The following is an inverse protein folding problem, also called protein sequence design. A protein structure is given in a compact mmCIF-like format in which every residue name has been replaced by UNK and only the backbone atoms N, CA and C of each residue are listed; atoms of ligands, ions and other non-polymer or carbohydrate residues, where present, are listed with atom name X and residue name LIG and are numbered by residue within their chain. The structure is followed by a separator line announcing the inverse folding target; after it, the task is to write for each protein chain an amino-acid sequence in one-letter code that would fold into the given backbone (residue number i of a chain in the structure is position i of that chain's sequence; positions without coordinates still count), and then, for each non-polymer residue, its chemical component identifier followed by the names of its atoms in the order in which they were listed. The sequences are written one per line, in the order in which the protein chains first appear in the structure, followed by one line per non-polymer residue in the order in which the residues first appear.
data_IF_278370267651
#
_entry.id   IF_278370267651
#
_cell.length_a   1.000
_cell.length_b   1.000
_cell.length_c   1.000
_cell.angle_alpha   90.00
_cell.angle_beta   90.00
_cell.angle_gamma   90.00
#
_symmetry.space_group_name_H-M   'P 1'
#
loop_
_entity.id
_entity.type
_entity.pdbx_description
1 polymer ?
#
# COMPACT_ATOMS: atom_id res chain seq x y z
N UNK A 1 0.72 1.08 9.57
CA UNK A 1 -0.09 0.30 10.26
C UNK A 1 0.58 -0.69 11.01
N UNK A 2 1.69 -1.59 11.21
CA UNK A 2 2.59 -2.44 11.64
C UNK A 2 3.41 -1.25 12.73
N UNK A 3 3.85 -0.38 12.63
CA UNK A 3 4.01 0.94 13.76
C UNK A 3 3.02 1.23 14.97
N UNK A 4 1.75 1.33 14.26
CA UNK A 4 0.63 1.08 15.31
C UNK A 4 -0.10 0.24 15.78
N UNK A 5 1.08 -0.45 16.05
CA UNK A 5 -0.02 -1.65 16.90
C UNK A 5 1.39 -2.73 17.49
N UNK A 6 2.96 -2.11 17.33
CA UNK A 6 3.85 -2.11 18.49
C UNK A 6 3.72 -2.20 19.53
N UNK A 7 3.87 -2.99 20.71
CA UNK A 7 3.77 -2.94 21.80
C UNK A 7 5.31 -1.93 22.38
N UNK A 8 4.36 -0.07 22.54
CA UNK A 8 5.18 0.59 22.88
C UNK A 8 6.21 0.70 24.23
N UNK A 9 6.25 -0.61 25.13
CA UNK A 9 7.14 -0.89 26.23
C UNK A 9 7.99 -2.29 25.83
N UNK A 10 8.02 -3.02 25.02
CA UNK A 10 8.89 -3.22 24.63
C UNK A 10 9.99 -2.79 23.21
N UNK A 11 8.92 -1.93 22.50
CA UNK A 11 9.90 -0.94 21.34
C UNK A 11 9.72 0.06 21.42
N UNK A 12 10.87 0.62 22.33
CA UNK A 12 10.60 2.11 22.30
C UNK A 12 11.61 2.86 21.77
N UNK A 13 12.31 2.52 20.70
CA UNK A 13 12.90 3.78 19.47
C UNK A 13 12.87 2.93 18.46
N UNK A 14 10.66 3.15 17.48
CA UNK A 14 10.90 2.73 16.70
C UNK A 14 11.00 4.43 15.24
N UNK A 15 10.99 4.05 14.46
CA UNK A 15 11.39 5.29 13.83
C UNK A 15 10.95 4.44 12.28
N UNK A 16 10.14 5.29 11.36
CA UNK A 16 9.64 5.38 10.31
C UNK A 16 10.81 6.08 9.07
N UNK A 17 11.13 5.78 7.88
CA UNK A 17 11.67 6.63 6.80
C UNK A 17 10.90 6.61 5.95
N UNK A 18 10.41 7.89 5.02
CA UNK A 18 9.74 8.22 4.38
C UNK A 18 10.28 9.13 3.42
N UNK A 19 10.17 8.61 1.83
CA UNK A 19 11.14 10.03 0.59
C UNK A 19 10.06 10.65 0.41
N UNK A 20 8.75 11.18 0.93
CA UNK A 20 7.80 11.56 0.30
C UNK A 20 7.78 12.76 1.80
N UNK A 21 8.00 14.12 1.51
CA UNK A 21 7.00 14.97 2.33
C UNK A 21 6.01 14.77 3.31
N UNK A 22 4.78 13.98 3.12
CA UNK A 22 4.14 13.62 4.02
C UNK A 22 4.04 12.04 3.51
N UNK A 23 2.81 12.15 5.16
CA UNK A 23 2.74 10.50 4.90
C UNK A 23 1.74 10.07 3.84
N UNK A 24 1.93 8.93 3.17
CA UNK A 24 0.59 7.63 3.14
C UNK A 24 -0.33 8.79 2.06
N UNK A 25 0.71 9.08 0.81
CA UNK A 25 0.40 10.01 -0.36
C UNK A 25 -0.54 8.72 -1.31
N UNK A 26 -0.10 7.65 -1.30
CA UNK A 26 -1.15 6.16 -1.59
C UNK A 26 -2.40 6.67 -1.25
N UNK A 27 -2.62 6.28 0.17
CA UNK A 27 -3.46 6.66 0.85
C UNK A 27 -4.57 7.51 0.26
N UNK A 28 -3.67 9.09 0.42
CA UNK A 28 -4.38 9.92 -0.20
C UNK A 28 -5.59 9.74 -1.39
N UNK A 29 -4.53 9.46 -2.62
CA UNK A 29 -5.42 9.16 -3.72
C UNK A 29 -6.32 8.44 -4.09
N UNK A 30 -6.27 6.98 -3.38
CA UNK A 30 -7.02 6.43 -3.63
C UNK A 30 -8.58 6.19 -3.38
N UNK A 31 -8.85 5.41 -3.75
CA UNK A 31 -10.42 5.63 -4.55
C UNK A 31 -11.06 7.13 -4.79
N UNK A 32 -10.48 7.69 -5.16
CA UNK A 32 -10.66 9.13 -5.40
C UNK A 32 -10.77 10.02 -4.10
N UNK A 33 -10.27 9.97 -3.49
CA UNK A 33 -9.66 10.76 -2.34
C UNK A 33 -10.89 9.83 -1.12
N UNK A 34 -11.24 9.09 -1.01
CA UNK A 34 -12.12 8.11 -0.26
C UNK A 34 -11.79 7.11 0.60
N UNK A 35 -10.66 6.67 -0.27
CA UNK A 35 -9.71 5.49 0.59
C UNK A 35 -10.72 3.79 0.15
N UNK A 36 -9.66 2.98 -0.60
CA UNK A 36 -10.39 1.96 -1.23
C UNK A 36 -9.58 1.27 0.02
N UNK A 37 -10.32 0.25 1.12
CA UNK A 37 -9.95 0.06 2.12
C UNK A 37 -9.88 -1.96 2.06
N UNK A 38 -10.93 -2.19 1.55
CA UNK A 38 -10.83 -3.77 1.28
C UNK A 38 -12.42 -4.38 0.74
N UNK A 39 -12.53 -5.43 0.29
CA UNK A 39 -13.93 -5.79 -0.68
C UNK A 39 -14.68 -6.70 0.19
N UNK A 40 -15.84 -6.74 0.41
CA UNK A 40 -16.95 -7.83 1.10
C UNK A 40 -16.55 -9.04 0.42
N UNK A 41 -16.17 -9.15 -1.04
CA UNK A 41 -15.94 -10.56 -1.10
C UNK A 41 -14.45 -10.93 -1.70
N UNK A 42 -13.22 -9.97 -0.71
CA UNK A 42 -11.91 -10.90 -0.36
C UNK A 42 -11.79 -12.33 -0.40
N UNK A 43 -11.33 -12.73 -1.25
CA UNK A 43 -10.83 -14.32 -0.98
C UNK A 43 -9.12 -14.80 -1.48
N UNK A 44 -8.75 -15.97 -1.66
CA UNK A 44 -7.41 -15.89 -2.27
C UNK A 44 -7.61 -15.86 -3.39
N UNK A 45 -8.44 -16.28 -4.09
CA UNK A 45 -8.85 -16.46 -5.27
C UNK A 45 -8.52 -15.47 -6.45
N UNK A 46 -8.93 -14.04 -5.52
CA UNK A 46 -8.51 -12.46 -5.98
C UNK A 46 -7.24 -12.63 -6.34
N UNK A 47 -5.95 -13.49 -5.78
CA UNK A 47 -4.74 -13.35 -5.86
C UNK A 47 -4.13 -13.82 -7.13
N UNK A 48 -3.48 -13.30 -7.49
CA UNK A 48 -2.43 -14.05 -8.71
C UNK A 48 -1.08 -14.55 -8.05
N UNK A 49 -0.90 -16.02 -8.50
CA UNK A 49 0.19 -16.29 -8.02
C UNK A 49 -0.30 -17.60 -6.68
N UNK A 50 0.31 -17.36 -5.80
CA UNK A 50 0.33 -18.52 -4.76
C UNK A 50 -0.95 -18.90 -4.04
N UNK A 51 -2.23 -18.84 -3.97
CA UNK A 51 -3.27 -19.53 -4.09
C UNK A 51 -2.96 -19.48 -1.91
N UNK A 52 -2.44 -20.72 -2.23
CA UNK A 52 -2.38 -21.19 -0.49
C UNK A 52 -1.48 -20.26 0.31
N UNK A 53 -0.54 -19.33 0.05
CA UNK A 53 -0.23 -18.11 0.56
C UNK A 53 -0.88 -17.03 0.49
N UNK A 54 -1.59 -16.80 -0.23
CA UNK A 54 -2.29 -15.90 -0.03
C UNK A 54 -3.73 -16.20 1.01
N UNK A 55 -4.21 -17.77 1.16
CA UNK A 55 -5.33 -18.07 2.07
C UNK A 55 -4.99 -17.94 3.74
N UNK A 56 -3.46 -18.32 3.49
CA UNK A 56 -2.93 -18.55 5.14
C UNK A 56 -2.82 -16.81 5.62
N UNK A 57 -2.35 -16.18 4.62
CA UNK A 57 -2.24 -14.38 5.12
C UNK A 57 -3.61 -14.19 5.61
N UNK A 58 -4.98 -13.95 4.32
CA UNK A 58 -6.36 -13.76 5.01
C UNK A 58 -6.75 -15.00 6.26
N UNK A 59 -6.40 -16.04 6.56
CA UNK A 59 -6.68 -16.35 8.20
C UNK A 59 -5.87 -16.01 9.06
N UNK A 60 -4.96 -15.12 8.89
CA UNK A 60 -4.52 -14.65 10.01
C UNK A 60 -5.02 -12.86 10.10
N UNK A 61 -4.82 -12.47 9.00
CA UNK A 61 -5.76 -11.10 9.29
C UNK A 61 -6.20 -10.91 8.16
N UNK A 62 -7.77 -11.47 8.41
CA UNK A 62 -8.74 -10.99 7.73
C UNK A 62 -9.29 -9.69 6.96
N UNK A 63 -10.47 -9.35 6.17
CA UNK A 63 -11.11 -8.19 6.04
C UNK A 63 -11.60 -7.60 7.78
N UNK A 64 -12.41 -8.91 8.14
CA UNK A 64 -13.23 -8.26 9.22
C UNK A 64 -12.39 -7.94 10.52
N UNK A 65 -11.07 -8.61 10.43
CA UNK A 65 -10.09 -7.88 11.67
C UNK A 65 -9.76 -6.38 11.00
N UNK A 66 -9.31 -5.84 9.96
CA UNK A 66 -9.05 -4.79 9.39
C UNK A 66 -10.11 -4.11 10.09
N UNK A 67 -11.55 -4.28 9.36
CA UNK A 67 -12.92 -3.64 9.67
C UNK A 67 -12.59 -2.88 11.02
N UNK A 68 -12.45 -4.18 11.44
CA UNK A 68 -13.01 -4.04 13.60
C UNK A 68 -11.57 -2.50 14.25
N UNK A 69 -9.95 -3.41 13.25
CA UNK A 69 -9.22 -2.22 13.74
C UNK A 69 -9.21 -0.60 13.89
N UNK A 70 -9.84 -0.62 12.19
CA UNK A 70 -10.89 0.76 11.62
C UNK A 70 -11.72 1.60 12.74
N UNK A 71 -13.00 0.65 12.93
CA UNK A 71 -13.83 1.12 13.85
C UNK A 71 -13.17 1.43 15.29
N UNK A 72 -12.59 0.56 15.78
CA UNK A 72 -11.88 0.98 16.95
C UNK A 72 -11.54 1.68 17.14
N UNK A 73 -10.19 2.69 15.97
CA UNK A 73 -9.81 3.45 16.27
C UNK A 73 -10.77 4.84 15.48
N UNK A 74 -12.01 4.71 15.41
CA UNK A 74 -12.65 5.96 15.21
C UNK A 74 -13.13 6.19 13.48
N UNK A 75 -12.92 5.37 12.44
CA UNK A 75 -12.68 4.94 10.71
C UNK A 75 -13.57 3.96 10.65
N UNK A 76 -15.17 4.31 9.97
CA UNK A 76 -15.67 2.96 9.87
C UNK A 76 -16.54 3.38 8.35
N UNK A 77 -15.27 2.33 7.33
CA UNK A 77 -15.68 2.65 6.09
C UNK A 77 -16.75 1.94 5.76
N UNK A 78 -17.61 2.14 4.63
CA UNK A 78 -18.92 1.37 4.26
C UNK A 78 -19.08 1.43 2.48
N UNK A 79 -19.50 0.47 2.52
CA UNK A 79 -19.60 -0.05 0.95
C UNK A 79 -21.03 1.37 0.43
N UNK A 80 -20.05 1.22 -0.49
CA UNK A 80 -20.75 2.44 -1.75
C UNK A 80 -21.42 1.30 -3.10
N UNK A 81 -22.92 0.62 -2.96
CA UNK A 81 -23.35 0.34 -4.06
C UNK A 81 -23.27 0.88 -5.36
N UNK A 82 -23.11 2.21 -5.25
CA UNK A 82 -23.01 2.99 -6.59
C UNK A 82 -21.43 2.93 -7.28
N UNK A 83 -20.95 2.60 -6.95
CA UNK A 83 -19.37 2.60 -7.33
C UNK A 83 -18.67 0.97 -7.19
N UNK A 84 -17.71 0.51 -7.07
CA UNK A 84 -17.12 -0.80 -7.26
C UNK A 84 -18.19 -1.82 -6.21
N UNK A 85 -18.53 -2.95 -6.39
CA UNK A 85 -19.30 -3.89 -6.08
C UNK A 85 -18.39 -4.20 -4.88
N UNK A 86 -18.73 -4.55 -3.76
CA UNK A 86 -18.56 -5.00 -2.32
C UNK A 86 -17.70 -3.73 -1.92
N UNK A 87 -16.95 -2.47 -2.64
CA UNK A 87 -15.71 -2.23 -1.88
C UNK A 87 -16.19 -1.32 -0.66
N UNK A 88 -15.41 -1.40 0.25
CA UNK A 88 -15.24 -1.05 1.40
C UNK A 88 -14.62 0.98 0.77
N UNK A 89 -15.23 1.85 1.46
CA UNK A 89 -14.74 3.43 1.18
C UNK A 89 -14.91 3.90 2.50
N UNK A 90 -13.67 5.13 3.00
CA UNK A 90 -14.11 6.06 4.07
C UNK A 90 -14.74 7.17 3.14
N UNK A 91 -15.22 8.25 4.14
CA UNK A 91 -15.72 9.50 3.97
C UNK A 91 -14.77 9.83 3.07
N UNK A 92 -13.75 10.10 3.52
CA UNK A 92 -12.30 10.42 3.39
C UNK A 92 -11.05 9.99 3.55
N UNK A 93 -10.02 9.62 2.77
CA UNK A 93 -9.12 9.10 2.82
C UNK A 93 -8.06 9.64 4.23
N UNK A 94 -8.29 11.06 4.47
CA UNK A 94 -7.66 12.13 5.42
C UNK A 94 -8.08 11.21 7.48
N UNK A 95 -9.65 10.55 7.38
CA UNK A 95 -9.64 10.13 8.32
C UNK A 95 -8.59 8.87 8.39
N UNK A 96 -8.35 8.03 7.45
CA UNK A 96 -7.28 6.88 7.62
C UNK A 96 -5.83 7.45 8.10
N UNK A 97 -5.29 8.56 7.57
CA UNK A 97 -4.35 9.29 7.70
C UNK A 97 -4.07 10.02 8.86
N UNK A 98 -5.43 10.66 9.58
CA UNK A 98 -5.14 11.15 10.98
C UNK A 98 -5.21 10.10 11.93
N UNK A 99 -5.80 9.09 11.93
CA UNK A 99 -5.91 7.73 12.67
C UNK A 99 -4.54 7.44 12.53
N UNK A 100 -3.74 7.43 11.79
CA UNK A 100 -2.85 6.46 11.76
C UNK A 100 -1.42 7.28 12.51
N UNK A 101 -1.94 8.66 12.22
CA UNK A 101 -0.68 9.81 12.50
C UNK A 101 -0.78 9.83 14.02
N UNK A 102 -2.39 9.57 14.62
CA UNK A 102 -2.56 9.62 15.72
C UNK A 102 -1.71 8.58 16.59
N UNK A 103 -2.26 7.26 16.33
CA UNK A 103 -1.48 6.39 16.59
C UNK A 103 -0.46 6.24 16.70
N UNK A 104 0.44 6.50 15.58
CA UNK A 104 2.39 6.33 15.61
C UNK A 104 2.71 8.15 16.17
N UNK A 105 2.33 8.98 16.81
CA UNK A 105 2.50 9.71 17.45
C UNK A 105 4.21 9.89 17.95
N UNK A 106 4.28 8.54 18.72
CA UNK A 106 5.23 8.30 19.48
C UNK A 106 6.14 7.40 18.65
N UNK A 107 6.39 7.52 17.19
CA UNK A 107 7.59 7.06 16.44
C UNK A 107 7.46 8.17 15.27
N UNK A 108 9.26 8.05 15.81
CA UNK A 108 10.00 8.94 15.22
C UNK A 108 10.01 8.69 13.42
N UNK A 109 9.65 10.17 12.66
CA UNK A 109 9.59 10.40 11.09
C UNK A 109 10.56 10.78 10.80
N UNK A 110 11.61 10.35 9.44
CA UNK A 110 12.86 11.08 9.07
C UNK A 110 11.55 10.97 7.95
N UNK A 111 11.43 12.41 7.53
CA UNK A 111 10.79 12.82 6.08
C UNK A 111 11.40 13.17 5.31
N UNK A 112 11.34 13.34 3.97
CA UNK A 112 11.88 13.50 2.61
C UNK A 112 13.72 12.63 2.71
N UNK A 113 13.63 11.51 3.18
CA UNK A 113 14.78 10.69 3.86
C UNK A 113 14.24 9.43 2.47
N UNK A 114 15.26 9.63 1.41
CA UNK A 114 15.35 8.23 0.82
C UNK A 114 15.98 7.28 1.20
N UNK A 115 16.13 6.19 1.19
CA UNK A 115 16.84 4.78 1.32
C UNK A 115 17.64 4.56 0.29
N UNK A 116 19.48 4.44 0.59
CA UNK A 116 19.97 4.25 -0.60
C UNK A 116 20.34 3.21 -0.78
N UNK A 117 20.57 2.27 1.02
CA UNK A 117 21.71 0.77 0.88
C UNK A 117 20.89 0.39 1.92
N UNK A 118 20.90 -0.73 2.14
CA UNK A 118 21.16 -1.81 3.23
C UNK A 118 22.11 -2.99 3.71
N UNK A 119 22.96 -2.83 4.88
CA UNK A 119 23.18 -3.50 4.94
C UNK A 119 23.52 -4.59 6.52
N UNK A 120 23.44 -5.95 6.70
CA UNK A 120 23.31 -6.30 7.50
C UNK A 120 25.24 -6.59 8.48
N UNK A 121 25.23 -6.24 9.24
CA UNK A 121 26.36 -6.70 10.37
C UNK A 121 25.82 -6.80 12.22
N UNK A 122 25.48 -7.65 12.89
CA UNK A 122 25.06 -8.13 13.28
C UNK A 122 24.03 -7.25 13.87
N UNK A 123 23.87 -5.83 13.09
CA UNK A 123 22.68 -5.12 12.75
C UNK A 123 22.57 -4.30 11.54
N UNK A 124 20.89 -4.32 11.46
CA UNK A 124 20.76 -3.23 10.10
C UNK A 124 21.78 -1.72 9.73
N UNK A 125 22.53 -1.56 9.20
CA UNK A 125 23.08 -0.47 8.69
C UNK A 125 22.40 0.24 7.71
N UNK A 126 21.72 1.62 7.64
CA UNK A 126 20.70 1.94 6.81
C UNK A 126 20.92 3.21 6.47
N UNK A 127 21.16 3.01 5.21
CA UNK A 127 22.12 4.43 4.16
C UNK A 127 21.17 4.83 3.95
N UNK A 128 20.96 6.46 3.74
CA UNK A 128 20.08 7.37 3.23
C UNK A 128 20.92 8.77 2.23
N UNK A 129 20.21 9.22 2.16
CA UNK A 129 20.39 10.45 1.54
C UNK A 129 21.55 11.34 1.86
N UNK A 130 20.96 11.40 3.22
CA UNK A 130 20.82 12.53 4.20
C UNK A 130 21.37 12.34 5.57
N UNK A 131 21.37 10.66 5.90
CA UNK A 131 21.81 10.29 7.30
C UNK A 131 22.06 8.97 7.35
N UNK A 132 22.44 8.07 8.37
CA UNK A 132 22.76 6.71 8.50
C UNK A 132 21.97 6.31 9.59
N UNK A 133 21.14 5.33 9.82
CA UNK A 133 20.23 4.72 10.70
C UNK A 133 20.88 3.29 11.08
N UNK A 134 21.12 2.83 12.70
CA UNK A 134 21.50 1.43 12.91
C UNK A 134 20.53 0.71 13.80
N UNK A 135 20.26 -0.21 13.60
CA UNK A 135 18.63 -0.44 13.97
C UNK A 135 19.00 -1.90 13.96
N UNK A 136 18.43 -2.97 15.34
CA UNK A 136 17.95 -4.50 15.79
C UNK A 136 17.62 -5.03 14.55
N UNK A 137 16.25 -4.43 13.99
CA UNK A 137 15.29 -5.02 13.52
C UNK A 137 15.19 -3.79 12.40
N UNK A 138 14.74 -4.42 10.98
CA UNK A 138 14.53 -3.81 9.88
C UNK A 138 13.36 -4.31 9.52
N UNK A 139 12.13 -3.36 9.07
CA UNK A 139 10.68 -4.21 8.28
C UNK A 139 10.69 -2.91 6.61
N UNK A 140 10.87 -4.07 5.99
CA UNK A 140 10.62 -3.26 4.34
C UNK A 140 9.34 -3.20 4.21
N UNK A 141 8.93 -1.82 3.89
CA UNK A 141 7.27 -1.85 3.29
C UNK A 141 7.16 -0.33 2.67
N UNK A 142 8.01 -0.42 1.80
CA UNK A 142 8.45 0.39 0.64
C UNK A 142 7.01 0.33 -0.24
N UNK A 143 6.29 -0.83 -0.49
CA UNK A 143 5.71 -1.00 -1.39
C UNK A 143 6.53 -1.43 -2.27
N UNK A 144 5.43 -1.92 -4.04
CA UNK A 144 5.86 -2.12 -5.31
C UNK A 144 6.10 -0.70 -5.67
N UNK A 145 6.16 -0.67 -7.80
CA UNK A 145 6.37 0.05 -8.63
C UNK A 145 5.90 0.87 -8.88
N UNK A 146 3.95 0.81 -8.59
CA UNK A 146 2.90 1.21 -8.94
C UNK A 146 3.23 2.50 -8.28
N UNK A 147 3.07 3.76 -9.54
CA UNK A 147 2.70 5.25 -9.12
C UNK A 147 4.07 5.79 -8.46
N UNK A 148 4.73 5.55 -9.72
CA UNK A 148 6.18 6.49 -9.40
C UNK A 148 6.39 7.80 -9.16
N UNK A 149 5.52 8.46 -9.45
CA UNK A 149 5.30 9.87 -9.23
C UNK A 149 5.07 9.92 -7.47
N UNK A 150 4.08 9.46 -6.94
CA UNK A 150 4.53 9.15 -5.36
C UNK A 150 5.35 8.39 -4.58
N UNK A 151 6.34 8.23 -4.85
CA UNK A 151 7.54 7.87 -4.59
C UNK A 151 7.75 6.13 -4.54
N UNK A 152 7.08 5.64 -5.37
CA UNK A 152 7.54 4.32 -5.54
C UNK A 152 8.62 3.96 -6.20
N UNK A 153 9.13 2.88 -5.40
CA UNK A 153 10.59 2.84 -5.89
C UNK A 153 11.15 0.94 -5.83
N UNK A 154 12.50 1.02 -6.68
CA UNK A 154 12.50 -0.52 -6.22
C UNK A 154 13.46 -1.50 -5.30
N UNK A 155 13.65 -0.15 -4.48
CA UNK A 155 14.35 -0.41 -2.79
C UNK A 155 13.89 -1.74 -2.14
N UNK A 156 12.85 -1.95 -2.49
CA UNK A 156 12.47 -3.37 -1.79
C UNK A 156 12.42 -4.29 -2.07
N UNK A 157 12.56 -4.55 -3.43
CA UNK A 157 13.16 -5.47 -4.52
C UNK A 157 14.46 -6.00 -4.45
N UNK A 158 15.14 -4.42 -4.76
CA UNK A 158 16.58 -4.61 -4.56
C UNK A 158 17.58 -5.18 -3.10
N UNK A 159 16.90 -4.67 -2.00
CA UNK A 159 16.87 -4.60 -0.71
C UNK A 159 16.36 -6.68 -0.57
N UNK A 160 16.00 -6.82 -1.40
CA UNK A 160 15.04 -8.42 -1.18
C UNK A 160 16.35 -9.67 -1.68
N UNK A 161 16.99 -8.85 -2.80
CA UNK A 161 17.97 -9.87 -3.84
C UNK A 161 19.28 -9.76 -3.29
N UNK A 162 19.75 -8.38 -2.36
CA UNK A 162 20.93 -8.32 -1.96
C UNK A 162 20.73 -9.36 -0.28
N UNK A 163 19.63 -9.37 -0.10
CA UNK A 163 19.72 -10.60 0.88
C UNK A 163 19.25 -12.14 0.65
N UNK A 164 19.81 -12.24 -0.44
CA UNK A 164 19.67 -13.75 -1.08
C UNK A 164 17.69 -14.27 -1.76
N UNK A 165 17.17 -12.98 -1.03
CA UNK A 165 15.60 -13.70 -1.35
C UNK A 165 15.66 -14.14 -3.00
N UNK A 166 14.63 -14.85 -3.25
CA UNK A 166 13.77 -15.08 -5.04
C UNK A 166 12.80 -13.64 -5.02
N UNK A 167 13.16 -13.06 -5.96
CA UNK A 167 12.16 -12.19 -6.70
C UNK A 167 11.55 -12.72 -7.65
N UNK A 168 10.34 -12.91 -7.84
CA UNK A 168 9.67 -13.41 -8.92
C UNK A 168 9.74 -11.85 -10.29
N UNK A 169 9.94 -11.95 -11.62
CA UNK A 169 9.45 -11.22 -12.28
C UNK A 169 8.33 -10.10 -12.27
N UNK A 170 8.52 -9.17 -12.44
CA UNK A 170 7.79 -8.06 -11.94
C UNK A 170 6.57 -7.48 -13.30
N UNK A 171 5.54 -7.98 -12.86
CA UNK A 171 4.28 -7.55 -14.08
C UNK A 171 3.48 -6.37 -13.82
N UNK A 172 3.04 -5.47 -14.38
CA UNK A 172 1.18 -5.29 -14.19
C UNK A 172 0.53 -5.79 -13.96
N UNK A 173 -0.19 -6.17 -13.36
CA UNK A 173 -1.30 -6.43 -13.11
C UNK A 173 -2.45 -5.80 -13.33
N UNK A 174 -2.87 -4.18 -13.07
CA UNK A 174 -3.75 -4.04 -13.89
C UNK A 174 -3.17 -2.66 -14.30
N UNK A 175 -3.88 -2.52 -15.86
CA UNK A 175 -3.70 -1.43 -16.99
C UNK A 175 -4.16 -0.74 -17.34
N UNK A 176 -4.49 0.28 -17.55
CA UNK A 176 -5.54 1.33 -18.01
C UNK A 176 -5.83 0.63 -20.12
N UNK A 177 -6.52 1.19 -20.83
CA UNK A 177 -6.40 1.18 -22.14
C UNK A 177 -5.90 3.01 -22.89
N UNK A 178 -5.60 2.55 -23.33
CA UNK A 178 -5.02 4.25 -24.33
C UNK A 178 -5.89 4.35 -25.59
N UNK A 179 -6.62 5.44 -25.71
CA UNK A 179 -6.89 5.98 -26.81
C UNK A 179 -6.67 6.65 -27.87
N UNK A 180 -6.40 6.58 -28.98
CA UNK A 180 -5.94 7.67 -29.64
C UNK A 180 -6.67 9.05 -29.70
N UNK A 181 -6.16 10.13 -30.23
CA UNK A 181 -6.97 11.49 -29.49
C UNK A 181 -8.06 11.85 -30.13
N UNK A 182 -7.98 11.17 -31.43
CA UNK A 182 -9.92 11.01 -32.29
C UNK A 182 -10.49 10.12 -31.76
N UNK A 183 -10.24 9.42 -31.13
CA UNK A 183 -11.21 8.69 -30.54
C UNK A 183 -11.39 8.87 -28.98
N UNK A 184 -11.15 9.90 -28.62
CA UNK A 184 -11.25 10.19 -26.95
C UNK A 184 -12.40 11.20 -26.80
N UNK A 185 -13.39 10.37 -27.27
CA UNK A 185 -14.66 10.96 -27.10
C UNK A 185 -15.68 10.46 -25.55
N UNK A 186 -15.03 9.98 -24.86
CA UNK A 186 -15.34 9.13 -23.62
C UNK A 186 -14.62 10.38 -22.63
N UNK A 187 -14.18 11.53 -23.38
CA UNK A 187 -13.63 12.72 -22.02
C UNK A 187 -14.67 12.81 -21.45
N UNK A 188 -15.87 13.08 -21.72
CA UNK A 188 -17.36 13.63 -20.93
C UNK A 188 -17.47 12.56 -19.55
N UNK A 189 -17.14 11.22 -20.11
CA UNK A 189 -17.25 10.18 -19.47
C UNK A 189 -16.55 9.91 -18.29
N UNK A 190 -15.37 11.18 -17.53
CA UNK A 190 -14.53 10.64 -16.84
C UNK A 190 -15.55 10.15 -15.49
N UNK A 191 -15.07 9.09 -14.65
CA UNK A 191 -15.93 8.81 -13.34
C UNK A 191 -16.89 8.03 -13.09
N UNK A 192 -17.26 7.49 -14.93
CA UNK A 192 -18.73 6.48 -15.02
C UNK A 192 -18.02 5.30 -14.80
N UNK A 193 -18.30 4.36 -14.63
CA UNK A 193 -18.54 2.90 -14.48
C UNK A 193 -19.23 2.12 -15.26
N UNK A 194 -18.98 1.18 -16.19
CA UNK A 194 -20.17 0.39 -17.05
C UNK A 194 -19.44 -1.01 -17.19
N UNK A 195 -20.19 -1.95 -16.97
CA UNK A 195 -19.85 -3.34 -17.47
C UNK A 195 -19.88 -3.37 -19.24
N UNK A 196 -18.32 -4.05 -19.51
CA UNK A 196 -18.40 -4.54 -20.91
C UNK A 196 -17.20 -5.43 -21.38
N UNK A 197 -17.36 -6.00 -22.38
CA UNK A 197 -16.55 -7.30 -22.45
C UNK A 197 -15.58 -6.65 -23.47
N UNK A 198 -14.49 -7.17 -23.11
CA UNK A 198 -13.38 -6.97 -24.18
C UNK A 198 -12.70 -8.63 -24.80
N UNK A 199 -12.64 -7.67 -26.13
CA UNK A 199 -12.48 -8.59 -27.10
C UNK A 199 -11.07 -8.59 -27.83
N UNK A 200 -10.18 -8.94 -27.56
CA UNK A 200 -8.54 -8.87 -28.73
C UNK A 200 -8.94 -9.77 -30.05
N UNK A 201 -8.81 -9.31 -31.24
CA UNK A 201 -8.48 -9.72 -32.79
C UNK A 201 -7.28 -10.53 -32.76
N UNK A 202 -7.53 -11.96 -33.09
CA UNK A 202 -6.32 -13.00 -33.46
C UNK A 202 -5.48 -13.54 -31.96
N UNK A 203 -6.15 -13.31 -30.81
CA UNK A 203 -6.03 -14.75 -30.38
C UNK A 203 -7.68 -15.25 -29.66
#
# INVERSE_FOLDING_TARGET
MLAANLDKNKYKNICVIETNSKLAPKIKVSGGAKCNITNEFVSCDNYLGDNLFAKELLEKFSKDDLLAFLNKNGVFPKINPKIVKGTYFCNSSQDVIDMFTKLTSHVKKYMNTTVIDVTFDKTYKIKTDSLAIEAKKLVVASGGLSYPVLGASSIAFDIAKKFEHTVTKLEPALVGFTVQKDQFWFKNLAGISTEVDVYVEGK
#
